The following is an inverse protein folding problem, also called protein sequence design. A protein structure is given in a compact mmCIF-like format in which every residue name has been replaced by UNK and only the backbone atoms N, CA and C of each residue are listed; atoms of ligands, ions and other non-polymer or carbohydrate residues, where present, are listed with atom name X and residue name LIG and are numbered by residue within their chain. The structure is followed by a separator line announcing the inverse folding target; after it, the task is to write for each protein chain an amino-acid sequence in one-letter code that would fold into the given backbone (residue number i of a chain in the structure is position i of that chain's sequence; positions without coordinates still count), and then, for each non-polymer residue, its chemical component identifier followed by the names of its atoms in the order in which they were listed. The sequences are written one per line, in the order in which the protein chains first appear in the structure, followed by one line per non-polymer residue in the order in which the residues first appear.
data_IF_662554798898
#
_entry.id   IF_662554798898
#
_cell.length_a   1.000
_cell.length_b   1.000
_cell.length_c   1.000
_cell.angle_alpha   90.00
_cell.angle_beta   90.00
_cell.angle_gamma   90.00
#
_symmetry.space_group_name_H-M   'P 1'
#
loop_
_entity.id
_entity.type
_entity.pdbx_description
1 polymer ?
#
# COMPACT_ATOMS: atom_id res chain seq x y z
N UNK A 1 -32.75 10.23 -14.84
CA UNK A 1 -32.16 11.55 -14.77
C UNK A 1 -32.24 12.61 -13.70
N UNK A 2 -33.70 11.72 -13.01
CA UNK A 2 -34.06 12.77 -12.16
C UNK A 2 -33.54 12.43 -10.33
N UNK A 3 -32.95 10.96 -10.24
CA UNK A 3 -32.38 10.95 -9.19
C UNK A 3 -31.15 11.32 -9.39
N UNK A 4 -30.36 11.34 -9.89
CA UNK A 4 -28.49 12.35 -10.14
C UNK A 4 -28.88 13.67 -9.61
N UNK A 5 -30.49 14.63 -10.31
CA UNK A 5 -30.18 16.37 -9.41
C UNK A 5 -30.40 15.76 -8.21
N UNK A 6 -30.76 15.20 -7.54
CA UNK A 6 -31.58 15.70 -5.80
C UNK A 6 -29.92 15.23 -5.21
N UNK A 7 -29.18 14.49 -5.78
CA UNK A 7 -27.89 13.70 -4.92
C UNK A 7 -26.86 14.90 -5.04
N UNK A 8 -27.25 15.81 -6.42
CA UNK A 8 -25.88 17.01 -6.23
C UNK A 8 -25.68 17.94 -5.39
N UNK A 9 -27.04 18.52 -4.58
CA UNK A 9 -26.25 19.42 -3.85
C UNK A 9 -25.72 19.33 -2.54
N UNK A 10 -25.52 18.02 -2.13
CA UNK A 10 -25.02 18.01 -0.34
C UNK A 10 -23.90 17.84 -0.35
N UNK A 11 -22.87 17.92 -1.04
CA UNK A 11 -21.41 17.83 -0.84
C UNK A 11 -20.24 18.75 -1.61
N UNK A 12 -20.87 19.97 -0.51
CA UNK A 12 -19.08 20.92 -0.23
C UNK A 12 -18.64 20.76 1.17
N UNK A 13 -17.68 19.95 1.44
CA UNK A 13 -16.96 20.26 2.73
C UNK A 13 -15.20 19.04 2.07
N UNK A 14 -14.37 19.83 2.03
CA UNK A 14 -12.75 19.70 2.26
C UNK A 14 -12.77 18.89 3.12
N UNK A 15 -12.16 18.05 3.59
CA UNK A 15 -10.67 17.63 4.24
C UNK A 15 -9.67 16.59 3.88
N UNK A 16 -10.23 15.75 2.33
CA UNK A 16 -9.65 14.52 2.82
C UNK A 16 -7.92 14.53 1.78
N UNK A 17 -7.97 15.79 1.07
CA UNK A 17 -6.57 16.06 0.47
C UNK A 17 -5.34 16.35 1.49
N UNK A 18 -6.16 16.43 2.38
CA UNK A 18 -4.65 16.62 3.64
C UNK A 18 -4.13 15.40 4.59
N UNK A 19 -5.00 14.42 4.57
CA UNK A 19 -4.74 13.39 5.13
C UNK A 19 -3.66 12.26 4.91
N UNK A 20 -4.12 12.33 3.15
CA UNK A 20 -3.19 11.30 2.07
C UNK A 20 -1.96 11.79 2.15
N UNK A 21 -1.73 13.00 2.12
CA UNK A 21 -0.32 14.00 1.84
C UNK A 21 0.49 13.77 2.85
N UNK A 22 -0.42 13.73 4.46
CA UNK A 22 0.39 14.27 5.61
C UNK A 22 0.72 12.23 6.10
N UNK A 23 0.55 11.64 5.61
CA UNK A 23 0.68 10.05 6.02
C UNK A 23 2.21 9.79 5.63
N UNK A 24 3.10 10.40 6.70
CA UNK A 24 4.45 10.23 6.09
C UNK A 24 4.33 8.39 6.67
N UNK A 25 4.26 7.83 5.24
CA UNK A 25 4.99 6.38 5.95
C UNK A 25 5.45 5.67 7.22
N UNK A 26 5.12 4.91 7.94
CA UNK A 26 5.94 4.82 9.02
C UNK A 26 6.50 3.12 9.22
N UNK A 27 7.47 2.84 9.47
CA UNK A 27 8.10 1.55 9.63
C UNK A 27 8.30 1.54 11.26
N UNK A 28 7.63 0.15 11.80
CA UNK A 28 8.43 0.52 13.17
C UNK A 28 8.99 -0.81 13.19
N UNK A 29 10.22 -0.57 14.05
CA UNK A 29 11.56 -1.71 14.68
C UNK A 29 11.94 -2.03 15.82
N UNK A 30 11.87 -3.47 16.30
CA UNK A 30 11.97 -3.47 17.36
C UNK A 30 13.14 -4.52 17.11
N UNK A 31 14.15 -3.94 17.80
CA UNK A 31 15.58 -4.24 17.48
C UNK A 31 16.62 -4.00 18.96
N UNK A 32 17.31 -4.73 19.21
CA UNK A 32 18.02 -4.68 20.98
C UNK A 32 19.34 -3.90 20.35
N UNK A 33 20.09 -4.30 19.18
CA UNK A 33 20.83 -4.56 18.71
C UNK A 33 21.19 -3.22 18.25
N UNK A 34 21.94 -2.02 18.98
CA UNK A 34 21.73 -0.90 18.37
C UNK A 34 22.72 -0.55 16.85
N UNK A 35 23.53 -1.45 16.32
CA UNK A 35 24.23 -1.60 15.30
C UNK A 35 23.47 -2.11 14.09
N UNK A 36 22.94 -3.31 14.18
CA UNK A 36 21.58 -3.75 13.63
C UNK A 36 20.47 -2.84 13.05
N UNK A 37 19.66 -2.24 13.93
CA UNK A 37 19.11 -1.26 13.98
C UNK A 37 19.55 0.08 13.32
N UNK A 38 20.62 0.74 13.53
CA UNK A 38 21.06 1.58 12.72
C UNK A 38 21.29 1.30 11.43
N UNK A 39 21.97 0.05 10.99
CA UNK A 39 21.65 -0.45 9.68
C UNK A 39 20.97 -0.74 8.70
N UNK A 40 19.56 -1.17 9.90
CA UNK A 40 17.99 -1.22 9.05
C UNK A 40 17.61 0.51 8.72
N UNK A 41 17.73 0.77 9.38
CA UNK A 41 17.23 2.43 9.39
C UNK A 41 17.78 2.96 8.30
N UNK A 42 19.42 2.86 7.92
CA UNK A 42 20.09 3.28 6.91
C UNK A 42 19.91 2.62 5.62
N UNK A 43 19.40 1.45 5.64
CA UNK A 43 19.09 0.43 4.28
C UNK A 43 17.11 1.42 4.10
N UNK A 44 16.44 1.50 4.95
CA UNK A 44 15.26 2.40 4.58
C UNK A 44 15.34 3.56 4.24
N UNK A 45 16.59 4.13 4.81
CA UNK A 45 16.54 5.68 4.24
C UNK A 45 17.03 5.93 3.27
N UNK A 46 17.33 4.91 2.53
CA UNK A 46 17.77 4.94 0.94
C UNK A 46 16.65 4.24 -0.05
N UNK A 47 15.38 3.97 0.54
CA UNK A 47 14.36 3.81 -0.18
C UNK A 47 13.71 4.91 -0.89
N UNK A 48 13.14 4.34 -2.34
CA UNK A 48 12.95 5.46 -2.58
C UNK A 48 11.72 6.47 -2.21
N UNK A 49 10.80 5.92 -1.50
CA UNK A 49 9.35 6.36 -0.67
C UNK A 49 10.41 6.98 0.63
N UNK A 50 10.58 8.39 0.91
CA UNK A 50 10.34 8.47 2.39
C UNK A 50 9.70 7.71 3.40
N UNK A 51 10.55 6.89 4.21
CA UNK A 51 9.70 5.92 5.20
C UNK A 51 10.33 6.44 6.63
N UNK A 52 9.13 7.27 7.72
CA UNK A 52 9.68 7.38 8.71
C UNK A 52 9.77 5.86 10.10
N UNK A 53 11.51 6.44 10.20
CA UNK A 53 11.48 4.44 11.13
C UNK A 53 11.16 5.27 13.01
N UNK A 54 10.31 4.18 13.24
CA UNK A 54 10.06 4.48 14.89
C UNK A 54 11.12 3.11 15.48
N UNK A 55 11.84 3.18 16.29
CA UNK A 55 13.20 2.02 16.84
C UNK A 55 13.17 2.27 18.32
N UNK A 56 12.81 1.32 18.88
CA UNK A 56 12.75 0.40 19.90
C UNK A 56 13.55 -0.85 19.99
N UNK A 57 14.38 -0.95 21.44
CA UNK A 57 15.08 -1.99 22.04
C UNK A 57 14.66 -3.35 22.23
N UNK A 58 13.34 -2.74 23.08
CA UNK A 58 13.20 -3.48 24.06
C UNK A 58 11.42 -3.98 24.65
N UNK A 59 11.15 -5.18 24.34
CA UNK A 59 9.15 -5.33 24.38
C UNK A 59 8.65 -4.28 24.56
N UNK A 60 8.78 -4.02 26.30
CA UNK A 60 8.22 -3.00 27.21
C UNK A 60 8.13 -1.37 26.35
N UNK A 61 8.97 -1.08 26.05
CA UNK A 61 9.23 0.18 25.16
C UNK A 61 8.42 0.03 24.02
N UNK A 62 8.72 -1.36 23.36
CA UNK A 62 7.77 -1.41 21.88
C UNK A 62 6.61 -1.25 22.08
N UNK A 63 5.89 -2.21 23.52
CA UNK A 63 4.28 -1.71 23.96
C UNK A 63 3.47 -0.48 24.22
N UNK A 64 4.98 -0.20 24.48
CA UNK A 64 4.39 1.65 25.14
C UNK A 64 4.51 2.82 24.17
N UNK A 65 5.14 2.32 23.26
CA UNK A 65 5.46 3.24 22.13
C UNK A 65 4.53 3.25 20.79
N UNK A 66 3.88 1.97 20.35
CA UNK A 66 2.81 1.70 19.68
C UNK A 66 1.87 2.33 19.88
N UNK A 67 1.32 3.16 18.67
CA UNK A 67 0.49 3.79 18.08
C UNK A 67 -0.77 3.81 17.53
N UNK A 68 -2.22 3.62 18.19
CA UNK A 68 -2.89 3.04 17.30
C UNK A 68 -3.45 4.54 16.19
N UNK A 69 -3.14 5.69 16.90
CA UNK A 69 -3.08 6.58 15.43
C UNK A 69 -2.32 6.84 14.58
N UNK A 70 -1.33 5.87 14.24
CA UNK A 70 -0.45 5.61 12.97
C UNK A 70 -0.54 4.69 12.66
N UNK A 71 -0.94 4.77 11.19
CA UNK A 71 -0.97 3.41 10.26
C UNK A 71 0.72 3.14 10.14
N UNK A 72 1.31 1.87 10.75
CA UNK A 72 2.18 1.40 10.01
C UNK A 72 2.41 0.77 8.82
N UNK A 73 3.54 1.32 7.90
CA UNK A 73 3.38 0.38 6.66
C UNK A 73 3.98 -1.02 7.13
N UNK A 74 4.95 -1.28 8.18
CA UNK A 74 5.48 -2.89 8.44
C UNK A 74 6.04 -2.68 9.98
N UNK A 75 6.22 -4.07 10.18
CA UNK A 75 6.99 -3.88 11.42
C UNK A 75 7.72 -4.52 11.21
N UNK A 76 9.04 -4.12 11.79
CA UNK A 76 10.21 -4.85 11.48
C UNK A 76 10.92 -5.38 12.78
N UNK A 77 11.02 -7.05 13.41
CA UNK A 77 10.67 -7.42 14.62
C UNK A 77 11.62 -8.62 14.66
N UNK A 78 12.71 -8.21 15.67
CA UNK A 78 13.83 -9.23 16.12
C UNK A 78 13.20 -10.25 16.51
N UNK A 79 13.35 -11.46 16.92
CA UNK A 79 12.79 -12.80 17.17
C UNK A 79 13.33 -12.68 18.45
N UNK A 80 14.50 -12.64 18.20
CA UNK A 80 15.38 -13.07 19.74
C UNK A 80 16.17 -11.27 20.29
N UNK A 81 15.47 -10.46 21.61
CA UNK A 81 15.78 -9.45 21.92
C UNK A 81 17.24 -9.57 22.84
N UNK A 82 17.67 -10.54 23.49
CA UNK A 82 18.86 -10.97 24.19
C UNK A 82 19.16 -12.46 23.45
N UNK A 83 20.51 -12.19 22.49
CA UNK A 83 21.01 -13.41 21.87
C UNK A 83 21.87 -14.52 23.36
N UNK A 84 21.54 -14.22 24.17
CA UNK A 84 22.62 -14.90 25.44
C UNK A 84 21.43 -15.64 26.00
N UNK A 85 20.05 -15.14 26.25
CA UNK A 85 18.86 -15.97 27.05
C UNK A 85 18.27 -16.35 25.63
N UNK A 86 18.42 -16.54 24.48
CA UNK A 86 17.03 -17.32 23.86
C UNK A 86 15.90 -16.70 23.69
N UNK A 87 15.32 -15.57 24.25
CA UNK A 87 14.63 -14.93 24.77
C UNK A 87 13.66 -14.66 23.62
N UNK A 88 12.37 -14.96 23.29
CA UNK A 88 11.45 -14.82 22.13
C UNK A 88 10.76 -13.34 22.72
N UNK A 89 11.22 -12.54 23.43
CA UNK A 89 10.04 -11.38 23.08
C UNK A 89 9.56 -10.45 21.72
N UNK A 90 10.32 -11.04 20.53
CA UNK A 90 9.74 -10.41 19.55
C UNK A 90 8.50 -11.22 19.00
N UNK A 91 8.68 -12.53 19.25
CA UNK A 91 7.24 -13.62 19.14
C UNK A 91 5.80 -13.06 19.72
N UNK A 92 6.47 -12.46 21.18
CA UNK A 92 5.37 -11.94 22.10
C UNK A 92 4.98 -10.66 21.78
N UNK A 93 5.72 -9.90 21.32
CA UNK A 93 5.07 -8.45 20.80
C UNK A 93 4.42 -8.45 19.16
N UNK A 94 4.86 -9.40 18.17
CA UNK A 94 3.90 -9.65 16.80
C UNK A 94 2.99 -10.67 17.15
N UNK A 95 3.00 -11.40 18.43
CA UNK A 95 1.32 -11.89 19.22
C UNK A 95 0.16 -10.93 19.49
N UNK A 96 0.91 -9.22 20.45
CA UNK A 96 0.35 -8.53 20.74
C UNK A 96 -0.47 -7.57 19.30
N UNK A 97 0.45 -7.89 18.38
CA UNK A 97 0.18 -6.68 17.22
C UNK A 97 -0.93 -7.28 16.60
N UNK A 98 -0.95 -9.01 16.46
CA UNK A 98 -1.89 -9.71 15.58
C UNK A 98 -3.20 -9.69 16.85
N UNK A 99 -3.60 -9.44 17.52
CA UNK A 99 -4.39 -9.03 18.43
C UNK A 99 -4.62 -7.98 18.60
N UNK A 100 -4.38 -6.78 17.98
CA UNK A 100 -4.60 -5.08 18.01
C UNK A 100 -6.07 -5.29 16.52
N UNK A 101 -6.92 -4.10 17.25
CA UNK A 101 -7.92 -4.28 16.25
C UNK A 101 -7.05 -3.12 14.96
N UNK A 102 -6.28 -2.30 15.40
CA UNK A 102 -5.27 -1.83 14.63
C UNK A 102 -4.52 -2.07 13.88
N UNK A 103 -3.69 -2.86 14.28
CA UNK A 103 -2.20 -3.11 13.60
C UNK A 103 -2.61 -4.33 12.77
N UNK A 104 -3.26 -5.65 13.32
CA UNK A 104 -3.30 -7.27 12.85
C UNK A 104 -3.06 -7.39 11.40
N UNK A 105 -3.76 -6.53 10.65
CA UNK A 105 -3.37 -6.57 9.34
C UNK A 105 -1.99 -5.91 8.84
N UNK A 106 -0.98 -5.16 9.82
CA UNK A 106 0.03 -4.56 9.49
C UNK A 106 1.24 -5.92 9.33
N UNK A 107 2.01 -6.10 8.07
CA UNK A 107 2.71 -6.67 7.93
C UNK A 107 3.86 -7.00 8.81
N UNK A 108 3.85 -8.14 9.11
CA UNK A 108 5.04 -8.26 10.19
C UNK A 108 6.03 -8.99 9.39
N UNK A 109 7.50 -8.34 9.21
CA UNK A 109 8.74 -9.07 8.94
C UNK A 109 9.62 -9.39 9.81
N UNK A 110 9.36 -10.55 10.18
CA UNK A 110 11.07 -10.89 11.36
C UNK A 110 12.37 -10.46 10.63
N UNK A 111 12.96 -10.14 11.33
CA UNK A 111 14.33 -10.22 11.31
C UNK A 111 15.28 -11.23 12.56
N UNK A 112 16.14 -12.45 11.94
CA UNK A 112 16.61 -12.90 13.14
C UNK A 112 18.26 -13.58 12.83
N UNK A 113 18.86 -13.63 14.06
CA UNK A 113 20.36 -14.79 13.76
C UNK A 113 19.74 -16.43 13.49
N UNK A 114 18.41 -16.98 13.92
CA UNK A 114 17.89 -18.11 14.63
C UNK A 114 17.23 -18.59 13.32
N UNK A 115 17.86 -19.33 12.86
CA UNK A 115 16.71 -20.07 11.62
C UNK A 115 15.57 -20.91 12.04
N UNK A 116 15.81 -21.53 13.32
CA UNK A 116 15.13 -22.54 14.04
C UNK A 116 13.59 -21.91 13.96
N UNK A 117 13.46 -20.82 14.73
CA UNK A 117 12.23 -19.91 14.83
C UNK A 117 11.33 -19.15 13.40
N UNK A 118 11.85 -19.58 12.05
CA UNK A 118 11.62 -19.28 11.18
C UNK A 118 9.57 -20.63 11.20
N UNK A 119 9.73 -21.55 11.38
CA UNK A 119 8.50 -22.53 11.40
C UNK A 119 7.36 -22.10 12.63
N UNK A 120 7.91 -21.42 13.76
CA UNK A 120 7.15 -21.22 14.45
C UNK A 120 6.78 -19.44 14.09
N UNK A 121 6.89 -18.29 13.77
CA UNK A 121 7.10 -17.00 13.00
C UNK A 121 6.25 -17.32 11.76
N UNK A 122 5.71 -18.32 10.77
CA UNK A 122 5.09 -18.39 9.83
C UNK A 122 3.87 -19.26 9.96
N UNK A 123 4.02 -20.43 10.70
CA UNK A 123 2.84 -20.74 11.22
C UNK A 123 1.71 -20.62 12.17
N UNK A 124 2.22 -19.84 13.37
CA UNK A 124 1.31 -19.54 14.74
C UNK A 124 0.83 -17.75 14.32
N UNK A 125 1.69 -16.96 13.37
CA UNK A 125 1.84 -15.43 13.53
C UNK A 125 1.46 -15.17 12.23
N UNK A 126 1.36 -16.02 11.24
CA UNK A 126 1.26 -15.78 9.60
C UNK A 126 1.75 -14.36 9.23
N UNK A 127 3.64 -14.43 10.08
CA UNK A 127 3.95 -13.39 9.68
C UNK A 127 4.35 -12.94 8.34
N UNK A 128 4.40 -12.01 7.26
CA UNK A 128 4.64 -11.40 6.34
C UNK A 128 5.39 -11.78 4.86
N UNK A 129 6.52 -11.62 6.16
CA UNK A 129 7.89 -12.21 5.65
C UNK A 129 9.11 -12.58 6.68
N UNK A 130 10.64 -13.09 6.33
CA UNK A 130 11.39 -13.01 7.43
C UNK A 130 12.90 -13.22 6.80
N UNK A 131 13.74 -12.51 7.48
CA UNK A 131 14.97 -12.04 6.82
C UNK A 131 16.15 -12.99 8.06
N UNK A 132 16.79 -13.28 7.25
CA UNK A 132 17.99 -14.21 8.08
C UNK A 132 19.20 -12.80 8.48
N UNK A 133 19.86 -12.52 9.09
CA UNK A 133 21.06 -12.10 9.69
C UNK A 133 21.98 -12.68 9.04
N UNK A 134 22.98 -12.19 8.64
CA UNK A 134 23.33 -11.06 7.71
C UNK A 134 21.96 -10.82 6.56
N UNK A 135 21.12 -9.65 6.39
CA UNK A 135 20.40 -9.31 5.01
C UNK A 135 20.80 -8.13 4.93
N UNK A 136 20.67 -8.27 2.99
CA UNK A 136 21.12 -7.16 2.62
C UNK A 136 20.06 -5.70 2.42
N UNK A 137 20.47 -4.89 1.97
CA UNK A 137 19.44 -3.77 1.25
C UNK A 137 18.85 -4.34 0.80
N UNK A 138 18.61 -5.03 -0.55
CA UNK A 138 18.06 -5.35 -1.76
C UNK A 138 17.16 -6.66 -1.33
N UNK A 139 17.23 -7.19 -0.21
CA UNK A 139 16.25 -8.31 0.58
C UNK A 139 15.44 -7.41 1.55
N UNK A 140 15.52 -5.65 2.00
CA UNK A 140 14.63 -5.12 3.00
C UNK A 140 13.86 -4.85 1.70
N UNK A 141 14.54 -4.08 0.61
CA UNK A 141 13.86 -3.10 -0.39
C UNK A 141 12.80 -4.04 -1.26
N UNK A 142 13.08 -5.25 -1.89
CA UNK A 142 12.21 -6.23 -1.99
C UNK A 142 10.87 -6.58 -0.98
N UNK A 143 11.25 -6.62 0.13
CA UNK A 143 9.78 -6.71 1.22
C UNK A 143 9.20 -5.69 1.02
N UNK A 144 9.58 -4.47 1.06
CA UNK A 144 8.81 -3.16 1.19
C UNK A 144 8.24 -2.90 -0.27
N UNK A 145 8.74 -3.29 -1.45
CA UNK A 145 7.80 -3.14 -2.50
C UNK A 145 6.90 -4.11 -2.85
N UNK A 146 7.09 -5.36 -2.06
CA UNK A 146 5.75 -6.16 -2.22
C UNK A 146 5.03 -5.69 -1.02
N UNK A 147 5.20 -5.24 -0.06
CA UNK A 147 4.07 -4.79 0.90
C UNK A 147 3.38 -3.38 0.29
N UNK A 148 4.54 -2.64 -0.46
CA UNK A 148 4.11 -1.42 -0.82
C UNK A 148 3.34 -1.34 -2.18
N UNK A 149 3.48 -2.35 -2.73
CA UNK A 149 1.93 -2.72 -4.33
C UNK A 149 1.29 -3.10 -3.74
N UNK A 150 1.19 -4.15 -2.33
CA UNK A 150 -0.04 -4.83 -2.10
C UNK A 150 -0.77 -4.12 -1.08
N UNK A 151 -0.09 -3.20 -0.76
CA UNK A 151 -1.11 -1.98 -0.21
C UNK A 151 -0.75 -0.56 -1.40
N UNK A 152 -1.01 -1.05 -2.42
CA UNK A 152 -1.60 0.13 -3.47
C UNK A 152 -3.36 0.11 -3.96
N UNK A 153 -3.88 0.65 -2.33
CA UNK A 153 -5.40 0.75 -2.42
C UNK A 153 -5.85 2.12 -2.42
N UNK A 154 -6.50 2.74 -3.06
CA UNK A 154 -7.69 3.63 -3.15
C UNK A 154 -8.84 3.59 -1.98
N UNK A 155 -9.39 4.49 -1.25
CA UNK A 155 -10.37 4.74 -0.89
C UNK A 155 -11.37 5.45 -1.34
N UNK A 156 -12.54 5.20 -2.13
CA UNK A 156 -13.11 6.28 -2.54
C UNK A 156 -14.23 6.08 -1.42
N UNK A 157 -15.37 6.84 -1.91
CA UNK A 157 -16.56 7.48 -1.04
C UNK A 157 -17.58 6.80 -2.44
N UNK A 158 -18.32 5.98 -2.86
CA UNK A 158 -19.39 5.25 -3.67
C UNK A 158 -20.62 6.99 -4.11
N UNK A 159 -21.05 6.66 -4.91
CA UNK A 159 -22.48 7.29 -4.72
C UNK A 159 -23.52 7.41 -4.14
N UNK A 160 -23.55 6.47 -3.59
CA UNK A 160 -24.43 5.56 -2.64
C UNK A 160 -23.75 5.98 -1.07
N UNK A 161 -22.78 7.18 -0.96
CA UNK A 161 -22.17 7.51 0.26
C UNK A 161 -21.47 6.18 1.23
N UNK A 162 -21.37 5.26 0.41
CA UNK A 162 -20.36 3.75 0.85
C UNK A 162 -18.84 4.51 0.75
N UNK A 163 -18.42 3.84 1.62
CA UNK A 163 -16.71 4.24 1.89
C UNK A 163 -16.53 2.63 1.81
N UNK A 164 -15.11 2.65 0.40
CA UNK A 164 -14.84 1.10 -0.05
C UNK A 164 -13.70 2.07 -0.11
N UNK A 165 -12.63 0.40 0.22
CA UNK A 165 -11.07 -0.05 -0.21
C UNK A 165 -10.74 -0.48 -1.92
N UNK A 166 -10.57 0.45 -2.43
CA UNK A 166 -10.61 -0.88 -3.96
C UNK A 166 -8.88 -0.61 -3.92
N UNK A 167 -8.42 -1.72 -4.38
CA UNK A 167 -6.94 -2.57 -4.94
C UNK A 167 -6.96 -1.93 -5.72
N UNK A 168 -5.70 -1.47 -6.03
CA UNK A 168 -5.63 -0.68 -7.64
C UNK A 168 -4.90 -1.63 -8.40
N UNK A 169 -4.78 -3.01 -8.03
CA UNK A 169 -4.52 -3.94 -9.11
C UNK A 169 -5.60 -5.00 -9.28
N UNK A 170 -6.92 -4.19 -9.27
CA UNK A 170 -8.22 -5.12 -9.38
C UNK A 170 -8.34 -3.61 -10.58
N UNK A 171 -8.08 -2.30 -10.64
CA UNK A 171 -8.40 -1.68 -11.64
C UNK A 171 -7.70 -1.57 -13.00
N UNK A 172 -9.05 -1.56 -13.96
CA UNK A 172 -8.42 -1.85 -15.45
C UNK A 172 -7.85 -0.55 -15.85
N UNK A 173 -8.73 0.69 -15.87
CA UNK A 173 -8.54 2.04 -16.22
C UNK A 173 -9.94 2.84 -15.50
N UNK A 174 -9.20 4.01 -15.35
CA UNK A 174 -10.40 4.87 -14.70
C UNK A 174 -10.85 6.00 -15.69
N UNK A 175 -12.15 6.29 -15.96
CA UNK A 175 -12.55 7.30 -17.10
C UNK A 175 -13.11 8.25 -15.86
N UNK A 176 -12.61 9.75 -16.75
CA UNK A 176 -13.45 11.06 -16.35
C UNK A 176 -15.07 10.72 -16.87
N UNK A 177 -16.24 10.79 -16.76
CA UNK A 177 -17.47 11.33 -16.86
C UNK A 177 -18.23 12.19 -16.47
N UNK A 178 -18.06 13.43 -17.22
CA UNK A 178 -18.74 14.61 -16.25
C UNK A 178 -17.90 15.32 -15.12
N UNK A 179 -18.17 14.88 -14.00
CA UNK A 179 -18.12 15.50 -12.31
C UNK A 179 -17.61 14.39 -11.70
N UNK A 180 -17.74 12.44 -12.15
CA UNK A 180 -17.48 11.91 -12.06
C UNK A 180 -16.72 10.75 -12.57
N UNK A 181 -15.34 10.18 -11.84
CA UNK A 181 -14.62 9.11 -11.88
C UNK A 181 -15.31 7.61 -11.85
N UNK A 182 -15.24 7.04 -13.47
CA UNK A 182 -15.78 5.89 -13.36
C UNK A 182 -14.27 4.63 -13.09
N UNK A 183 -14.54 4.23 -11.94
CA UNK A 183 -13.89 2.77 -11.86
C UNK A 183 -13.83 1.66 -12.48
N UNK A 184 -13.29 1.38 -13.32
CA UNK A 184 -13.42 -0.36 -14.48
C UNK A 184 -13.13 -1.31 -13.47
N UNK A 185 -13.19 -2.58 -12.68
CA UNK A 185 -12.37 -2.78 -11.63
C UNK A 185 -13.06 -4.77 -11.94
N UNK A 186 -12.37 -5.28 -12.00
CA UNK A 186 -12.45 -6.82 -11.98
C UNK A 186 -13.39 -7.65 -11.30
N UNK A 187 -14.36 -6.77 -10.14
CA UNK A 187 -15.51 -6.48 -9.32
C UNK A 187 -16.74 -5.79 -9.83
N UNK A 188 -16.53 -5.20 -11.00
CA UNK A 188 -17.52 -4.30 -11.44
C UNK A 188 -17.20 -3.00 -11.74
N UNK A 189 -17.89 -1.76 -11.76
CA UNK A 189 -17.93 -0.73 -12.24
C UNK A 189 -18.25 0.10 -10.73
N UNK A 190 -16.97 0.89 -10.38
CA UNK A 190 -17.26 1.94 -9.26
C UNK A 190 -17.59 3.34 -9.19
N UNK A 191 -18.16 4.45 -9.25
CA UNK A 191 -18.49 5.66 -9.35
C UNK A 191 -18.12 6.26 -7.87
N UNK A 192 -17.06 7.59 -8.25
CA UNK A 192 -16.74 8.11 -7.24
C UNK A 192 -16.56 9.79 -7.69
N UNK A 193 -16.95 10.69 -6.78
CA UNK A 193 -16.75 12.24 -6.36
C UNK A 193 -15.94 12.84 -6.46
N UNK A 194 -14.96 12.15 -5.61
CA UNK A 194 -13.73 12.28 -4.79
C UNK A 194 -12.58 12.72 -5.28
N UNK A 195 -12.27 12.21 -6.39
CA UNK A 195 -10.95 12.67 -7.08
C UNK A 195 -11.36 13.40 -8.62
N UNK A 196 -10.04 14.16 -8.70
CA UNK A 196 -10.02 14.39 -10.08
C UNK A 196 -9.14 13.40 -11.17
N UNK A 197 -8.88 13.88 -12.45
CA UNK A 197 -7.98 13.19 -13.35
C UNK A 197 -6.55 13.98 -12.90
N UNK A 198 -6.49 14.73 -12.30
CA UNK A 198 -5.03 14.76 -11.94
C UNK A 198 -4.36 14.55 -10.64
N UNK A 199 -5.45 14.26 -9.39
CA UNK A 199 -5.30 13.62 -8.44
C UNK A 199 -4.87 12.32 -8.33
N UNK A 200 -5.89 11.91 -9.03
CA UNK A 200 -4.99 10.47 -9.43
C UNK A 200 -3.88 10.28 -9.65
N UNK A 201 -3.51 11.35 -10.86
CA UNK A 201 -1.91 10.98 -11.31
C UNK A 201 -1.39 10.85 -10.54
N UNK A 202 -1.66 11.67 -8.91
CA UNK A 202 -0.35 12.06 -8.03
C UNK A 202 -0.54 11.12 -7.11
N UNK A 203 -1.44 10.39 -7.19
CA UNK A 203 -1.78 9.09 -6.13
C UNK A 203 -1.74 7.64 -6.48
N UNK A 204 -2.06 7.16 -7.43
CA UNK A 204 -2.04 5.94 -8.36
C UNK A 204 -0.01 5.26 -8.49
N UNK A 205 -0.22 4.38 -8.65
CA UNK A 205 1.20 3.82 -8.84
C UNK A 205 1.45 4.29 -10.36
N UNK A 206 2.96 3.78 -10.37
CA UNK A 206 3.60 4.22 -11.80
C UNK A 206 2.88 3.30 -13.02
N UNK A 207 2.25 2.17 -12.77
CA UNK A 207 1.58 1.43 -13.80
C UNK A 207 0.31 2.07 -14.27
N UNK A 208 -0.39 3.06 -13.41
CA UNK A 208 -1.58 3.75 -14.21
C UNK A 208 -0.97 4.78 -14.81
N UNK A 209 -1.14 4.80 -16.34
CA UNK A 209 -0.46 6.43 -17.08
C UNK A 209 -1.95 6.96 -17.81
N UNK A 210 -1.60 8.09 -18.40
CA UNK A 210 -3.15 8.84 -18.40
C UNK A 210 -2.69 8.64 -20.10
N UNK A 211 -3.64 7.64 -20.92
CA UNK A 211 -3.43 7.45 -22.29
C UNK A 211 -4.66 8.44 -22.98
N UNK A 212 -5.40 9.09 -22.35
CA UNK A 212 -6.19 9.90 -22.95
C UNK A 212 -6.71 11.43 -21.89
N UNK A 213 -6.95 12.45 -22.28
CA UNK A 213 -7.85 13.70 -21.61
C UNK A 213 -8.68 13.01 -20.40
N UNK A 214 -9.59 12.27 -20.66
CA UNK A 214 -10.47 11.54 -20.08
C UNK A 214 -10.19 10.11 -19.56
N UNK A 215 -8.90 9.49 -19.52
CA UNK A 215 -8.61 7.68 -19.63
C UNK A 215 -7.06 7.64 -18.61
N UNK A 216 -7.33 7.12 -17.42
CA UNK A 216 -6.03 6.49 -17.14
C UNK A 216 -6.26 4.63 -16.64
N UNK A 217 -5.20 4.26 -18.08
CA UNK A 217 -4.84 3.01 -17.96
C UNK A 217 -4.03 1.77 -16.93
N UNK A 218 -4.39 0.84 -16.64
CA UNK A 218 -3.71 0.31 -15.77
C UNK A 218 -2.64 -0.77 -17.17
N UNK A 219 -1.59 -0.18 -17.27
CA UNK A 219 -0.56 -0.71 -18.32
C UNK A 219 -0.46 -2.35 -18.57
N UNK A 220 -0.87 -3.22 -16.89
CA UNK A 220 -0.41 -3.98 -16.59
C UNK A 220 -1.24 -5.06 -17.45
N UNK A 221 -2.46 -4.38 -17.55
CA UNK A 221 -3.64 -5.45 -18.30
C UNK A 221 -3.91 -4.37 -20.40
N UNK A 222 -2.93 -3.68 -20.45
CA UNK A 222 -3.09 -3.69 -21.62
C UNK A 222 -2.78 -4.64 -22.80
N UNK A 223 -3.43 -5.23 -23.49
CA UNK A 223 -3.13 -6.49 -24.27
C UNK A 223 -3.06 -6.23 -25.74
N UNK A 224 -3.12 -5.06 -26.14
CA UNK A 224 -3.22 -4.44 -27.83
C UNK A 224 -3.45 -3.40 -27.63
N UNK A 225 -2.55 -2.97 -28.91
CA UNK A 225 -2.41 -1.47 -29.01
C UNK A 225 -2.94 -1.44 -30.72
N UNK A 226 -3.84 -0.38 -31.09
CA UNK A 226 -4.43 -0.48 -32.31
C UNK A 226 -4.00 0.92 -32.63
N UNK A 227 -3.06 1.15 -33.48
CA UNK A 227 -2.23 2.36 -34.21
C UNK A 227 -3.52 3.35 -34.87
N UNK A 228 -3.74 2.65 -35.92
CA UNK A 228 -4.87 2.93 -36.90
C UNK A 228 -5.95 4.13 -36.35
N UNK A 229 -6.71 2.99 -35.47
CA UNK A 229 -8.12 3.52 -34.42
C UNK A 229 -7.77 4.07 -33.43
N UNK A 230 -6.40 4.31 -32.70
CA UNK A 230 -6.37 5.03 -31.45
C UNK A 230 -6.76 4.42 -30.81
N UNK A 231 -6.85 3.22 -30.31
CA UNK A 231 -7.43 2.53 -29.13
C UNK A 231 -6.89 1.48 -28.67
N UNK A 232 -6.66 1.44 -26.91
CA UNK A 232 -6.26 -0.02 -26.57
C UNK A 232 -7.52 -1.08 -26.40
N UNK A 233 -6.39 -2.08 -26.57
CA UNK A 233 -7.68 -3.16 -26.22
C UNK A 233 -7.38 -3.92 -24.81
N UNK A 234 -7.70 -3.58 -23.85
CA UNK A 234 -7.71 -4.38 -22.52
C UNK A 234 -7.98 -5.92 -22.31
N UNK A 235 -7.34 -6.50 -21.28
CA UNK A 235 -7.89 -7.85 -20.91
C UNK A 235 -9.10 -7.74 -20.36
N UNK A 236 -9.81 -8.89 -20.55
CA UNK A 236 -11.14 -9.41 -19.72
C UNK A 236 -12.42 -8.15 -19.90
N UNK A 237 -11.91 -6.99 -21.05
CA UNK A 237 -12.67 -6.12 -21.20
C UNK A 237 -13.33 -6.06 -22.72
N UNK A 238 -14.42 -5.68 -23.03
CA UNK A 238 -14.90 -6.14 -25.00
C UNK A 238 -14.87 -4.63 -25.46
N UNK A 239 -14.92 -3.54 -24.70
CA UNK A 239 -14.87 -1.97 -24.98
C UNK A 239 -13.44 -2.12 -25.27
N UNK A 240 -12.71 -1.09 -26.60
CA UNK A 240 -11.21 -0.63 -26.68
C UNK A 240 -11.65 0.90 -26.08
N UNK A 241 -10.37 1.54 -25.32
CA UNK A 241 -10.21 2.55 -24.68
C UNK A 241 -9.29 3.56 -25.82
N UNK A 242 -9.61 4.42 -26.20
CA UNK A 242 -8.94 5.23 -26.65
C UNK A 242 -8.20 5.96 -25.91
N UNK A 243 -6.81 6.09 -27.01
CA UNK A 243 -5.63 7.32 -26.53
C UNK A 243 -5.44 8.65 -27.23
N UNK A 244 -4.69 9.18 -26.77
CA UNK A 244 -4.35 10.94 -27.23
C UNK A 244 -2.76 10.04 -27.95
N UNK A 245 -2.43 11.57 -29.13
CA UNK A 245 -1.38 11.48 -29.97
C UNK A 245 0.05 11.78 -28.47
N UNK A 246 0.23 12.08 -27.72
CA UNK A 246 1.18 12.13 -26.89
C UNK A 246 1.45 10.61 -26.06
N UNK A 247 0.37 9.62 -25.67
CA UNK A 247 0.56 8.36 -25.48
C UNK A 247 1.68 7.24 -26.01
N UNK A 248 2.48 7.38 -25.59
CA UNK A 248 3.17 6.35 -25.88
C UNK A 248 3.62 4.87 -24.95
N UNK A 249 2.92 3.77 -24.86
CA UNK A 249 3.62 2.27 -24.25
C UNK A 249 5.46 2.56 -24.79
N UNK A 250 5.70 2.50 -23.28
CA UNK A 250 6.95 2.68 -22.74
C UNK A 250 7.69 0.98 -23.38
#
# INVERSE_FOLDING_TARGET
PIMFRKWYNTIQNKPFKQEILQMNPSVFILEDNKLFAQNLVDMIGQYPLKLNCIVTSDLATAMAQLNDSIHYTAFFIDIALDETTENTDGLSFAKYISESSFHRDTPIIFTTSFPHYVYEALNQLHCYAYLLKPFHREDVFFQLDQILKTNCSIRLKTADSIFMKLNTDDIYFIQAFGRNMLFSTKHGEVCSRQYTMKSLDEILPDHFERCHKSFLVNTKYIHSVNPKERTLHIKEIDDDIPYGKDFHLG
#
